data_IF_295604225308
#
_entry.id   IF_295604225308
#
_cell.length_a   1.000
_cell.length_b   1.000
_cell.length_c   1.000
_cell.angle_alpha   90.00
_cell.angle_beta   90.00
_cell.angle_gamma   90.00
#
_symmetry.space_group_name_H-M   'P 1'
#
loop_
_entity.id
_entity.type
_entity.pdbx_description
1 polymer ?
#
# COMPACT_ATOMS: atom_id res chain seq x y z
N UNK A 1 27.59 -7.61 1.82
CA UNK A 1 27.24 -8.99 3.07
C UNK A 1 26.26 -9.52 2.67
N UNK A 2 25.56 -10.73 2.18
CA UNK A 2 24.33 -11.04 2.45
C UNK A 2 24.14 -12.13 3.17
N UNK A 3 23.30 -11.49 4.03
CA UNK A 3 22.51 -12.87 5.11
C UNK A 3 21.31 -13.65 5.01
N UNK A 4 21.22 -14.51 4.68
CA UNK A 4 20.34 -15.59 4.04
C UNK A 4 19.23 -15.48 4.87
N UNK A 5 19.44 -15.57 6.62
CA UNK A 5 18.49 -15.76 7.31
C UNK A 5 17.39 -14.54 7.46
N UNK A 6 18.09 -13.57 7.37
CA UNK A 6 17.37 -12.38 7.01
C UNK A 6 16.49 -11.81 5.81
N UNK A 7 16.65 -13.09 4.72
CA UNK A 7 15.75 -13.00 3.55
C UNK A 7 14.38 -13.52 3.89
N UNK A 8 13.14 -12.84 3.82
CA UNK A 8 11.80 -13.71 3.45
C UNK A 8 10.99 -13.32 2.32
N UNK A 9 10.24 -13.98 2.16
CA UNK A 9 8.93 -13.77 1.18
C UNK A 9 7.95 -13.30 1.80
N UNK A 10 7.22 -12.39 0.76
CA UNK A 10 5.57 -12.08 1.20
C UNK A 10 4.80 -12.06 0.47
N UNK A 11 3.83 -11.80 0.20
CA UNK A 11 2.61 -11.48 -0.94
C UNK A 11 1.40 -10.00 -0.81
N UNK A 12 1.57 -9.55 -1.22
CA UNK A 12 1.02 -8.14 -1.63
C UNK A 12 0.05 -8.08 -2.83
N UNK A 13 -2.01 -8.21 -2.09
CA UNK A 13 -2.83 -8.37 -3.25
C UNK A 13 -2.76 -6.78 -3.49
N UNK A 14 -3.75 -6.52 -4.52
CA UNK A 14 -3.62 -5.47 -4.83
C UNK A 14 -4.87 -5.23 -4.90
N UNK A 15 -5.85 -3.78 -5.05
CA UNK A 15 -7.28 -3.86 -5.49
C UNK A 15 -7.58 -3.59 -6.46
N UNK A 16 -9.00 -3.87 -7.55
CA UNK A 16 -9.40 -3.58 -8.51
C UNK A 16 -9.96 -2.27 -8.20
N UNK A 17 -9.82 -1.25 -9.37
CA UNK A 17 -10.72 -0.21 -9.49
C UNK A 17 -11.76 -0.39 -8.94
N UNK A 18 -12.75 1.16 -8.50
CA UNK A 18 -14.21 0.77 -8.36
C UNK A 18 -15.04 2.31 -9.18
N UNK A 19 -16.00 2.05 -9.86
CA UNK A 19 -16.49 2.97 -10.72
C UNK A 19 -17.94 2.92 -10.60
N UNK A 20 -18.34 2.17 -9.57
CA UNK A 20 -20.15 1.73 -9.80
C UNK A 20 -20.92 2.92 -9.11
N UNK A 21 -22.24 3.75 -9.52
CA UNK A 21 -22.71 4.88 -9.70
C UNK A 21 -22.11 6.03 -9.89
N UNK A 22 -23.22 7.39 -9.51
CA UNK A 22 -22.06 8.42 -9.37
C UNK A 22 -21.89 9.46 -8.41
N UNK A 23 -20.98 10.45 -8.59
CA UNK A 23 -20.86 11.62 -7.78
C UNK A 23 -21.24 12.72 -7.62
N UNK A 24 -21.36 13.40 -6.45
CA UNK A 24 -21.42 14.99 -6.40
C UNK A 24 -20.93 15.51 -5.03
N UNK A 25 -20.08 16.93 -5.79
CA UNK A 25 -19.57 17.75 -4.83
C UNK A 25 -19.55 19.04 -4.99
N UNK A 26 -19.57 19.77 -4.40
CA UNK A 26 -19.61 21.74 -4.71
C UNK A 26 -17.92 21.56 -5.02
N UNK A 27 -17.75 22.95 -5.50
CA UNK A 27 -16.11 23.52 -5.41
C UNK A 27 -15.79 24.02 -4.40
N UNK A 28 -14.90 24.00 -3.51
CA UNK A 28 -14.12 24.09 -1.98
C UNK A 28 -14.87 23.04 -0.97
N UNK A 29 -15.18 21.72 -1.40
CA UNK A 29 -15.47 21.38 -0.29
C UNK A 29 -14.75 19.52 -0.13
N UNK A 30 -14.71 19.23 0.53
CA UNK A 30 -14.54 17.70 1.02
C UNK A 30 -14.95 16.89 1.18
N UNK A 31 -16.86 16.97 1.20
CA UNK A 31 -17.76 16.10 1.40
C UNK A 31 -18.33 15.49 -0.18
N UNK A 32 -17.72 14.59 -0.05
CA UNK A 32 -18.29 14.06 -1.45
C UNK A 32 -19.11 12.97 -1.35
N UNK A 33 -20.63 13.05 -2.00
CA UNK A 33 -21.44 12.19 -2.11
C UNK A 33 -21.95 11.60 -3.21
N UNK A 34 -22.14 9.92 -2.72
CA UNK A 34 -22.58 9.20 -4.17
C UNK A 34 -24.00 8.60 -3.91
N UNK A 35 -24.08 8.15 -5.33
CA UNK A 35 -25.76 7.62 -5.60
C UNK A 35 -25.42 6.38 -6.61
N UNK A 36 -25.99 5.00 -5.16
CA UNK A 36 -25.76 3.87 -5.77
C UNK A 36 -23.75 3.56 -5.94
N UNK A 37 -23.49 3.74 -4.82
CA UNK A 37 -21.61 3.88 -5.39
C UNK A 37 -21.24 2.86 -4.47
N UNK A 38 -21.98 2.31 -3.21
CA UNK A 38 -21.87 1.11 -2.49
C UNK A 38 -20.28 1.16 -1.84
N UNK A 39 -19.83 2.13 -1.71
CA UNK A 39 -18.63 2.20 -1.59
C UNK A 39 -17.86 1.45 0.43
N UNK A 40 -18.67 1.37 1.25
CA UNK A 40 -18.44 0.82 2.25
C UNK A 40 -19.09 -0.51 2.25
N UNK A 41 -19.89 -1.23 1.19
CA UNK A 41 -20.14 -2.97 0.88
C UNK A 41 -18.90 -3.32 0.39
N UNK A 42 -18.31 -4.80 1.32
CA UNK A 42 -17.40 -5.29 1.08
C UNK A 42 -17.58 -6.14 -0.30
N UNK A 43 -16.50 -5.98 -1.10
CA UNK A 43 -16.14 -6.68 -2.21
C UNK A 43 -16.39 -8.78 -2.02
N UNK A 44 -15.87 -9.33 -2.53
CA UNK A 44 -15.78 -10.86 -2.78
C UNK A 44 -14.73 -11.42 -1.39
N UNK A 45 -13.73 -9.90 -1.09
CA UNK A 45 -12.28 -10.43 -0.48
C UNK A 45 -12.73 -9.73 0.69
N UNK A 46 -13.70 -9.46 1.49
CA UNK A 46 -14.22 -9.34 2.56
C UNK A 46 -13.58 -7.67 2.94
N UNK A 47 -13.52 -6.70 2.00
CA UNK A 47 -12.71 -5.64 1.94
C UNK A 47 -13.64 -4.19 1.20
N UNK A 48 -14.05 -3.52 2.15
CA UNK A 48 -14.64 -2.16 0.93
C UNK A 48 -14.81 -2.14 -0.46
N UNK A 49 -15.54 -1.61 -1.45
CA UNK A 49 -14.95 -1.11 -2.45
C UNK A 49 -14.58 0.03 -2.85
N UNK A 50 -14.25 0.85 -1.35
CA UNK A 50 -13.81 2.29 -0.92
C UNK A 50 -13.02 2.01 -0.06
N UNK A 51 -11.43 2.55 0.12
CA UNK A 51 -10.75 2.42 1.45
C UNK A 51 -10.07 3.87 1.79
N UNK A 52 -9.45 4.64 2.75
CA UNK A 52 -8.54 5.35 2.81
C UNK A 52 -7.85 5.45 2.14
N UNK A 53 -7.06 4.35 2.47
CA UNK A 53 -5.86 4.23 1.15
C UNK A 53 -5.89 4.85 -0.33
N UNK A 54 -7.28 4.82 -0.59
CA UNK A 54 -7.84 4.93 -2.36
C UNK A 54 -7.70 6.08 -2.52
N UNK A 55 -7.87 6.50 -3.82
CA UNK A 55 -8.15 8.03 -4.49
C UNK A 55 -9.07 7.59 -5.65
N UNK A 56 -9.42 8.80 -5.72
CA UNK A 56 -10.57 9.21 -6.69
C UNK A 56 -10.06 10.11 -7.61
N UNK A 57 -10.63 10.00 -8.85
CA UNK A 57 -10.69 10.89 -10.20
C UNK A 57 -11.77 10.50 -10.82
N UNK A 58 -12.17 12.16 -10.62
CA UNK A 58 -13.67 12.38 -11.40
C UNK A 58 -13.49 12.73 -13.22
N UNK A 59 -14.36 11.84 -13.97
CA UNK A 59 -14.56 11.97 -14.88
C UNK A 59 -13.81 13.51 -15.60
N UNK A 60 -13.50 13.68 -16.79
CA UNK A 60 -13.47 14.88 -16.97
C UNK A 60 -12.31 15.72 -16.57
N UNK A 61 -11.20 15.19 -15.56
CA UNK A 61 -10.53 16.00 -14.74
C UNK A 61 -9.18 15.21 -14.26
N UNK A 62 -8.29 15.76 -14.09
CA UNK A 62 -6.43 15.18 -14.31
C UNK A 62 -6.40 14.72 -12.98
N UNK A 63 -6.99 16.17 -11.91
CA UNK A 63 -6.45 16.31 -10.58
C UNK A 63 -7.41 14.26 -9.76
N UNK A 64 -5.93 14.13 -8.75
CA UNK A 64 -6.64 13.21 -8.12
C UNK A 64 -6.57 13.38 -5.97
N UNK A 65 -7.86 13.13 -6.12
CA UNK A 65 -8.12 13.29 -4.72
C UNK A 65 -7.79 11.81 -3.54
N UNK A 66 -6.80 12.22 -2.74
CA UNK A 66 -6.78 10.99 -1.50
C UNK A 66 -8.13 11.08 -0.73
N UNK A 67 -8.35 9.91 -0.23
CA UNK A 67 -9.23 9.78 1.01
C UNK A 67 -9.27 9.91 2.09
N UNK A 68 -10.11 10.68 2.72
CA UNK A 68 -9.60 10.42 4.34
C UNK A 68 -10.54 9.93 5.26
N UNK A 69 -11.82 9.77 4.61
CA UNK A 69 -12.68 8.53 5.42
C UNK A 69 -13.70 8.06 4.41
N UNK A 70 -14.08 6.68 4.18
CA UNK A 70 -15.59 6.02 3.96
C UNK A 70 -16.28 6.01 5.09
N UNK A 71 -17.25 7.01 5.27
CA UNK A 71 -18.58 6.84 6.40
C UNK A 71 -19.37 6.19 5.58
N UNK A 72 -19.78 5.87 4.41
CA UNK A 72 -20.83 5.13 4.41
C UNK A 72 -20.27 4.91 2.77
N UNK A 73 -22.16 3.95 2.18
CA UNK A 73 -21.99 3.55 1.03
C UNK A 73 -22.35 5.07 0.01
N UNK A 74 -22.40 5.61 0.26
CA UNK A 74 -23.23 7.03 -0.05
C UNK A 74 -22.06 8.49 0.36
N UNK A 75 -21.07 8.36 1.42
CA UNK A 75 -20.14 9.56 2.01
C UNK A 75 -19.05 9.05 1.82
N UNK A 76 -17.98 9.82 1.49
CA UNK A 76 -16.64 9.90 1.21
C UNK A 76 -16.21 11.22 1.94
N UNK A 77 -15.05 11.42 2.75
CA UNK A 77 -14.69 12.42 2.56
C UNK A 77 -13.31 12.45 2.21
N UNK A 78 -12.48 13.69 1.31
CA UNK A 78 -11.73 13.85 0.41
C UNK A 78 -10.79 14.89 1.52
N UNK A 79 -9.31 14.32 1.33
CA UNK A 79 -8.14 14.84 2.28
C UNK A 79 -8.24 16.45 1.93
N UNK A 80 -8.65 16.73 0.54
CA UNK A 80 -8.17 18.04 -0.50
C UNK A 80 -9.89 18.40 -0.86
N UNK A 81 -9.60 19.96 -0.64
CA UNK A 81 -11.05 20.17 -1.42
C UNK A 81 -10.60 20.51 -2.76
N UNK A 82 -12.03 19.72 -3.18
CA UNK A 82 -12.52 20.12 -4.91
C UNK A 82 -12.40 21.09 -5.33
N UNK A 83 -11.44 21.38 -6.14
CA UNK A 83 -11.07 22.72 -7.00
C UNK A 83 -11.62 22.62 -8.46
N UNK A 84 -12.45 21.74 -8.65
CA UNK A 84 -13.16 22.02 -10.62
C UNK A 84 -14.17 23.39 -10.28
N UNK A 85 -13.94 24.11 -11.71
CA UNK A 85 -14.07 25.16 -12.09
C UNK A 85 -15.90 25.62 -11.88
N UNK A 86 -16.43 24.13 -11.71
CA UNK A 86 -17.99 23.89 -11.19
C UNK A 86 -18.44 22.87 -10.43
N UNK A 87 -19.50 22.77 -9.70
CA UNK A 87 -19.93 21.64 -9.17
C UNK A 87 -20.15 20.38 -9.59
N UNK A 88 -19.83 19.36 -9.09
CA UNK A 88 -19.92 18.08 -10.17
C UNK A 88 -21.72 17.71 -9.42
N UNK A 89 -22.30 17.02 -10.58
CA UNK A 89 -23.96 16.72 -10.05
C UNK A 89 -23.94 15.11 -11.13
N UNK A 90 -24.02 13.92 -10.41
CA UNK A 90 -24.16 12.79 -11.51
C UNK A 90 -23.22 12.63 -12.09
N UNK A 91 -21.70 13.01 -11.65
CA UNK A 91 -20.53 12.49 -12.42
C UNK A 91 -19.89 11.63 -12.53
N UNK A 92 -19.54 10.91 -12.97
CA UNK A 92 -18.60 9.04 -13.10
C UNK A 92 -17.43 9.40 -12.62
N UNK A 93 -17.08 8.61 -11.69
CA UNK A 93 -15.73 8.51 -11.24
C UNK A 93 -14.88 6.95 -10.87
N UNK A 94 -13.30 7.57 -10.80
CA UNK A 94 -12.66 6.16 -10.66
C UNK A 94 -12.00 5.88 -9.28
N UNK A 95 -12.43 5.05 -8.52
CA UNK A 95 -11.76 4.74 -7.44
C UNK A 95 -10.75 4.15 -7.56
N UNK A 96 -9.05 3.97 -6.84
CA UNK A 96 -8.28 3.40 -7.23
C UNK A 96 -7.22 3.25 -6.20
N UNK A 97 -6.33 2.21 -6.03
CA UNK A 97 -5.28 2.56 -4.92
C UNK A 97 -4.27 2.19 -6.28
N UNK A 98 -3.16 2.67 -5.40
CA UNK A 98 -1.52 2.66 -5.89
C UNK A 98 -0.47 2.79 -5.27
N UNK A 99 -1.14 2.51 -3.74
CA UNK A 99 0.01 2.40 -2.80
C UNK A 99 -0.88 1.00 -1.74
N UNK A 100 0.01 0.44 -1.47
CA UNK A 100 -0.03 -0.44 -0.91
C UNK A 100 0.48 -0.84 0.40
N UNK A 101 0.18 -1.61 1.97
CA UNK A 101 1.43 -1.87 3.01
C UNK A 101 2.25 -3.40 2.88
N UNK A 102 3.44 -3.15 3.40
CA UNK A 102 4.23 -3.85 3.32
C UNK A 102 4.13 -4.69 4.79
N UNK A 103 5.01 -5.34 4.46
CA UNK A 103 5.59 -6.31 5.93
C UNK A 103 5.54 -5.44 6.96
N UNK A 104 5.18 -5.99 8.62
CA UNK A 104 5.29 -5.34 9.63
C UNK A 104 7.33 -4.99 9.86
N UNK A 105 7.29 -6.08 9.42
CA UNK A 105 8.89 -6.39 9.48
C UNK A 105 9.89 -6.25 8.18
N UNK A 106 9.32 -5.39 7.27
CA UNK A 106 10.05 -4.73 6.46
C UNK A 106 11.32 -4.01 6.30
N UNK A 107 12.53 -4.33 5.86
CA UNK A 107 13.49 -3.29 6.23
C UNK A 107 13.80 -2.26 4.86
N UNK A 108 14.30 -3.85 4.00
CA UNK A 108 14.55 -3.42 2.39
C UNK A 108 13.81 -4.24 1.10
N UNK A 109 13.82 -3.83 0.33
CA UNK A 109 13.31 -4.61 -0.66
C UNK A 109 14.62 -5.45 -1.31
N UNK A 110 14.80 -7.08 -2.25
CA UNK A 110 15.16 -7.67 -2.87
C UNK A 110 14.64 -7.57 -4.01
N UNK A 111 13.27 -8.00 -4.32
CA UNK A 111 12.72 -7.87 -5.39
C UNK A 111 11.32 -7.35 -5.55
N UNK A 112 10.50 -7.30 -6.50
CA UNK A 112 9.12 -7.30 -6.71
C UNK A 112 8.91 -8.20 -8.00
N UNK A 113 7.63 -9.29 -7.47
CA UNK A 113 7.63 -10.38 -8.88
C UNK A 113 6.48 -10.30 -9.86
N UNK A 114 6.20 -10.21 -11.22
CA UNK A 114 4.96 -10.63 -11.27
C UNK A 114 4.46 -11.36 -12.18
N UNK A 115 4.08 -12.55 -12.11
CA UNK A 115 4.17 -14.21 -12.16
C UNK A 115 3.51 -14.24 -13.30
N UNK A 116 2.20 -13.67 -13.67
CA UNK A 116 1.86 -13.37 -14.89
C UNK A 116 2.53 -13.37 -16.83
N UNK A 117 3.79 -12.26 -15.91
CA UNK A 117 5.00 -11.57 -17.09
C UNK A 117 6.06 -12.23 -16.85
N UNK A 118 6.65 -12.01 -18.05
CA UNK A 118 8.45 -12.35 -17.93
C UNK A 118 9.27 -11.67 -17.43
N UNK A 119 8.53 -10.55 -16.39
CA UNK A 119 9.27 -9.38 -16.12
C UNK A 119 9.38 -8.67 -14.49
N UNK A 120 10.22 -8.98 -14.02
CA UNK A 120 10.23 -8.14 -12.60
C UNK A 120 9.75 -6.86 -12.65
N UNK A 121 8.98 -6.22 -11.27
CA UNK A 121 8.59 -4.91 -11.17
C UNK A 121 9.69 -3.90 -11.14
N UNK A 122 10.19 -3.17 -11.77
CA UNK A 122 11.12 -1.95 -11.83
C UNK A 122 11.48 -0.95 -10.59
N UNK A 123 11.80 -1.31 -9.46
CA UNK A 123 12.02 -0.77 -8.38
C UNK A 123 13.13 0.80 -8.55
N UNK A 124 12.01 2.50 -8.82
CA UNK A 124 12.65 3.19 -8.94
C UNK A 124 12.98 3.89 -7.44
N UNK A 125 13.63 4.85 -7.34
CA UNK A 125 14.18 6.18 -6.20
C UNK A 125 12.80 6.91 -6.61
N UNK A 126 12.17 7.64 -5.36
CA UNK A 126 11.00 8.39 -5.29
C UNK A 126 11.20 9.45 -6.19
N UNK A 127 12.24 9.97 -5.89
CA UNK A 127 12.47 10.83 -6.93
C UNK A 127 12.03 11.12 -8.27
N UNK A 128 13.01 9.97 -8.87
CA UNK A 128 12.90 9.70 -10.24
C UNK A 128 11.41 8.78 -10.77
N UNK A 129 10.87 7.93 -9.68
CA UNK A 129 9.62 8.06 -9.98
C UNK A 129 8.67 9.17 -9.84
N UNK A 130 8.74 9.82 -9.40
CA UNK A 130 8.01 11.28 -9.18
C UNK A 130 8.15 12.10 -10.37
N UNK A 131 9.22 12.14 -10.75
CA UNK A 131 9.76 12.82 -12.37
C UNK A 131 9.18 12.13 -13.62
N UNK A 132 8.94 11.25 -13.85
CA UNK A 132 8.43 9.93 -14.72
C UNK A 132 7.26 10.22 -14.86
N UNK A 133 6.75 10.06 -13.57
CA UNK A 133 5.37 9.74 -13.23
C UNK A 133 4.14 10.70 -12.45
N UNK A 134 4.54 12.04 -12.85
CA UNK A 134 3.88 13.23 -11.90
C UNK A 134 2.36 13.19 -12.03
N UNK A 135 1.66 12.00 -12.76
CA UNK A 135 0.27 11.91 -12.06
C UNK A 135 -0.14 10.29 -12.34
N UNK A 136 0.34 9.31 -11.20
CA UNK A 136 0.28 7.99 -11.51
C UNK A 136 -1.25 7.73 -11.62
N UNK A 137 -1.93 8.25 -12.73
CA UNK A 137 -3.73 7.66 -12.72
C UNK A 137 -3.42 6.88 -13.91
N UNK A 138 -2.90 6.16 -14.60
CA UNK A 138 -2.62 5.42 -15.31
C UNK A 138 -2.78 4.20 -15.07
N UNK A 139 -4.04 3.27 -15.45
CA UNK A 139 -4.62 1.99 -14.85
C UNK A 139 -3.79 1.27 -16.18
N UNK A 140 -3.13 0.02 -15.39
CA UNK A 140 -2.62 -1.26 -16.25
C UNK A 140 -1.93 -2.10 -15.26
N UNK A 141 -0.86 -3.04 -16.13
CA UNK A 141 -0.26 -3.90 -15.20
C UNK A 141 1.03 -3.07 -14.51
N UNK A 142 0.67 -3.16 -13.37
CA UNK A 142 2.74 -2.82 -12.52
C UNK A 142 3.37 -2.68 -13.22
N UNK A 143 4.64 -2.11 -13.80
CA UNK A 143 5.80 -1.99 -14.53
C UNK A 143 6.92 -1.07 -13.63
N UNK A 144 6.47 -0.77 -12.50
CA UNK A 144 7.58 0.42 -11.96
C UNK A 144 6.73 0.48 -10.26
N UNK A 145 7.92 0.74 -9.12
CA UNK A 145 7.69 0.34 -8.24
C UNK A 145 8.24 1.65 -7.45
N UNK A 146 7.65 2.00 -6.70
CA UNK A 146 8.56 3.50 -5.17
C UNK A 146 8.66 3.01 -4.00
N UNK A 147 9.57 2.84 -3.26
CA UNK A 147 9.24 2.65 -1.60
C UNK A 147 8.84 3.98 -1.19
N UNK A 148 7.78 4.12 -0.40
CA UNK A 148 7.04 5.35 0.56
C UNK A 148 8.09 5.18 1.76
N UNK A 149 7.76 6.56 2.02
CA UNK A 149 8.32 6.55 3.61
C UNK A 149 7.15 6.19 4.37
N UNK A 150 7.65 5.74 5.46
CA UNK A 150 6.41 4.88 6.55
C UNK A 150 5.90 5.53 7.03
N UNK A 151 4.41 5.21 7.00
CA UNK A 151 2.99 6.25 7.22
C UNK A 151 3.07 5.89 8.23
N UNK A 152 2.79 7.38 9.24
CA UNK A 152 2.06 8.15 10.42
C UNK A 152 0.55 7.02 10.25
N UNK A 153 0.64 5.79 10.66
CA UNK A 153 -0.73 5.35 10.66
C UNK A 153 -1.79 5.76 11.82
N UNK A 154 -1.21 6.46 12.82
CA UNK A 154 -2.16 6.10 14.16
C UNK A 154 -1.68 5.45 14.95
N UNK A 155 -0.74 4.17 14.40
CA UNK A 155 -0.07 2.97 14.78
C UNK A 155 1.10 3.15 15.54
N UNK A 156 1.39 2.80 16.43
CA UNK A 156 2.84 2.83 17.34
C UNK A 156 3.61 2.24 16.60
N UNK A 157 3.40 1.68 15.21
CA UNK A 157 4.64 0.88 14.65
C UNK A 157 4.27 1.40 12.81
N UNK A 158 4.99 1.91 12.35
CA UNK A 158 4.80 3.03 11.15
C UNK A 158 5.42 1.44 10.23
N UNK A 159 4.93 1.63 8.98
CA UNK A 159 4.79 0.68 8.00
C UNK A 159 5.07 1.26 7.17
N UNK A 160 6.39 0.56 5.87
CA UNK A 160 6.42 1.11 4.95
C UNK A 160 5.35 0.81 3.99
N UNK A 161 5.21 1.60 3.13
CA UNK A 161 4.42 1.34 1.99
C UNK A 161 5.33 1.60 0.26
N UNK A 162 4.34 0.70 -0.63
CA UNK A 162 4.84 0.50 -1.98
C UNK A 162 4.00 1.21 -2.94
N UNK A 163 4.36 2.14 -3.83
CA UNK A 163 3.67 2.50 -4.83
C UNK A 163 3.94 2.05 -6.30
N UNK A 164 2.66 1.74 -7.25
CA UNK A 164 2.82 0.64 -8.33
C UNK A 164 2.72 1.83 -8.99
N UNK A 165 3.13 2.17 -10.46
CA UNK A 165 2.86 1.99 -11.66
C UNK A 165 2.79 1.38 -13.17
N UNK A 166 1.78 1.70 -13.45
CA UNK A 166 0.39 1.46 -13.81
C UNK A 166 -0.38 1.23 -12.45
N UNK A 167 -1.32 1.88 -12.07
CA UNK A 167 -1.88 1.24 -10.62
C UNK A 167 -2.90 0.24 -11.30
N UNK A 168 -3.28 -0.68 -10.95
CA UNK A 168 -3.52 -1.95 -10.74
C UNK A 168 -4.86 -2.34 -11.27
N UNK A 169 -4.68 -2.92 -12.62
CA UNK A 169 -6.38 -2.87 -13.11
C UNK A 169 -7.21 -3.88 -12.58
N UNK A 170 -6.80 -4.76 -11.72
CA UNK A 170 -7.41 -5.72 -11.54
C UNK A 170 -6.68 -6.53 -9.86
N UNK A 171 -7.58 -7.45 -9.37
CA UNK A 171 -7.09 -7.80 -8.28
C UNK A 171 -5.82 -8.51 -8.92
N UNK A 172 -4.33 -8.37 -7.96
CA UNK A 172 -3.08 -9.69 -8.32
C UNK A 172 -2.11 -9.69 -7.20
N UNK A 173 -1.86 -10.74 -7.12
CA UNK A 173 -0.99 -11.39 -6.22
C UNK A 173 0.29 -11.04 -6.65
N UNK A 174 1.08 -10.03 -5.70
CA UNK A 174 2.05 -10.02 -6.40
C UNK A 174 3.34 -10.24 -4.68
N UNK A 175 3.98 -10.89 -5.42
CA UNK A 175 4.92 -11.66 -4.76
C UNK A 175 6.37 -10.74 -4.09
N UNK A 176 6.58 -10.74 -3.01
CA UNK A 176 8.23 -9.92 -2.79
C UNK A 176 9.32 -10.66 -1.90
N UNK A 177 10.09 -10.69 -2.45
CA UNK A 177 11.46 -10.53 -0.99
C UNK A 177 12.15 -9.96 -0.81
N UNK A 178 12.17 -9.92 0.61
CA UNK A 178 13.01 -8.82 1.61
C UNK A 178 13.35 -9.27 2.96
N UNK A 179 14.27 -8.12 2.98
CA UNK A 179 15.65 -8.14 4.15
C UNK A 179 14.10 -7.70 5.34
N UNK A 180 14.30 -8.35 6.06
CA UNK A 180 13.63 -8.26 7.52
C UNK A 180 14.38 -7.50 8.54
N UNK A 181 13.87 -6.19 9.35
CA UNK A 181 14.17 -5.86 10.53
C UNK A 181 14.19 -6.75 11.20
N UNK A 182 13.38 -7.87 11.93
CA UNK A 182 13.53 -8.40 13.14
C UNK A 182 15.21 -9.15 12.93
N UNK A 183 14.94 -9.34 14.77
CA UNK A 183 15.69 -9.79 15.46
C UNK A 183 15.67 -11.51 16.29
N UNK A 184 14.34 -11.87 16.02
CA UNK A 184 14.27 -13.12 16.45
C UNK A 184 12.41 -13.53 16.13
N UNK A 185 12.60 -14.25 16.83
CA UNK A 185 11.01 -14.42 16.59
C UNK A 185 10.60 -15.36 18.06
N UNK A 186 9.32 -15.40 18.24
CA UNK A 186 8.52 -15.42 19.20
C UNK A 186 8.25 -16.88 18.88
N UNK A 187 7.39 -17.70 20.64
CA UNK A 187 7.36 -19.25 20.15
C UNK A 187 6.59 -19.45 19.44
N UNK A 188 5.31 -18.45 18.85
CA UNK A 188 4.50 -18.23 17.77
C UNK A 188 4.97 -18.38 16.22
N UNK A 189 6.37 -17.88 16.27
CA UNK A 189 6.75 -17.93 14.95
C UNK A 189 6.41 -16.34 14.64
N UNK A 190 6.17 -15.12 15.44
CA UNK A 190 6.08 -14.20 14.60
C UNK A 190 7.29 -13.52 14.92
N UNK A 191 7.41 -12.55 13.74
CA UNK A 191 8.91 -11.34 14.03
C UNK A 191 8.93 -10.48 15.04
N UNK A 192 10.58 -10.86 15.69
CA UNK A 192 10.13 -9.64 16.71
C UNK A 192 11.00 -9.02 16.57
N UNK A 193 11.34 -7.39 16.74
CA UNK A 193 12.02 -6.40 16.83
C UNK A 193 12.61 -6.18 18.40
N UNK A 194 12.52 -7.20 19.29
CA UNK A 194 13.44 -7.17 20.38
C UNK A 194 12.77 -8.38 21.19
N UNK A 195 14.45 -8.94 21.80
CA UNK A 195 13.97 -10.52 22.46
C UNK A 195 13.53 -9.74 23.77
N UNK A 196 12.55 -10.20 24.14
CA UNK A 196 12.08 -9.77 25.70
C UNK A 196 11.07 -10.89 26.69
N UNK A 197 11.48 -12.44 25.87
CA UNK A 197 11.43 -13.45 26.75
C UNK A 197 11.80 -14.74 26.53
N UNK A 198 12.44 -15.52 27.37
CA UNK A 198 13.07 -16.91 27.34
C UNK A 198 13.10 -17.30 25.97
N UNK A 199 11.88 -17.33 25.76
CA UNK A 199 11.34 -18.02 24.63
C UNK A 199 11.09 -17.80 23.72
N UNK A 200 12.23 -16.68 23.02
CA UNK A 200 11.83 -16.17 21.82
C UNK A 200 12.96 -16.49 21.24
N UNK A 201 13.44 -16.38 20.22
CA UNK A 201 14.41 -17.50 19.13
C UNK A 201 15.19 -16.04 18.63
N UNK A 202 16.42 -15.68 18.63
CA UNK A 202 17.41 -14.78 17.62
C UNK A 202 17.16 -15.53 16.34
N UNK A 203 16.75 -15.04 15.28
CA UNK A 203 17.32 -15.42 13.87
C UNK A 203 18.70 -15.74 13.53
N UNK A 204 19.60 -15.36 14.40
CA UNK A 204 20.97 -15.18 13.67
C UNK A 204 21.16 -17.13 14.02
N UNK A 205 21.47 -17.80 13.37
CA UNK A 205 22.19 -19.43 13.22
C UNK A 205 22.39 -19.95 14.66
N UNK A 206 22.26 -20.90 15.04
CA UNK A 206 22.93 -21.53 16.91
C UNK A 206 24.35 -21.16 16.30
N UNK A 207 25.15 -21.92 15.65
CA UNK A 207 26.75 -21.53 15.07
C UNK A 207 27.55 -20.42 15.34
N UNK A 208 26.15 -19.26 15.25
CA UNK A 208 27.08 -17.78 15.16
C UNK A 208 26.66 -16.98 16.74
N UNK A 209 25.65 -17.81 17.25
CA UNK A 209 25.05 -17.09 18.59
C UNK A 209 26.26 -16.66 19.89
N UNK A 210 27.16 -17.57 19.37
CA UNK A 210 28.30 -17.36 20.54
C UNK A 210 28.95 -16.07 20.39
N UNK A 211 29.35 -15.50 19.36
CA UNK A 211 29.61 -14.01 18.87
C UNK A 211 29.07 -13.00 19.88
N UNK A 212 26.86 -12.92 19.59
CA UNK A 212 26.39 -12.19 20.59
C UNK A 212 26.64 -12.31 21.96
N UNK A 213 27.27 -13.36 22.30
CA UNK A 213 27.69 -13.42 23.98
C UNK A 213 28.87 -12.59 24.57
N UNK A 214 30.14 -12.83 23.74
CA UNK A 214 31.40 -11.72 23.56
C UNK A 214 31.43 -11.02 23.48
N UNK A 215 30.32 -10.13 22.68
CA UNK A 215 30.30 -8.54 22.78
C UNK A 215 29.22 -8.17 24.02
N UNK A 216 28.64 -9.19 24.40
CA UNK A 216 27.98 -8.22 25.38
C UNK A 216 28.40 -8.30 27.21
N UNK A 217 29.49 -9.14 27.51
CA UNK A 217 30.13 -9.28 28.58
C UNK A 217 31.44 -7.97 28.20
#
# INVERSE_FOLDING_TARGET
YKLPWLERTAQLRTHAPYSTGTVAISVGSTSLTGTSTLWATSNSYSENNARTTGKLVFEGTTDIYPITTVTSDTAITLTNKYVGSAALSGADYTYFEDTYDLASDFLRPIDFQFFSQAYNIQLLPRDEFRRRFPRPNVQGNPQYACLLDLAPNGSTSPIRRVQFYPYPSTTLIIPYTYVTNAVGVSSAGSALTSLSSDTDEPLIPLRYRHAVIYHAL
#
